data_IF_780194837053
#
_entry.id   IF_780194837053
#
_cell.length_a   1.000
_cell.length_b   1.000
_cell.length_c   1.000
_cell.angle_alpha   90.00
_cell.angle_beta   90.00
_cell.angle_gamma   90.00
#
_symmetry.space_group_name_H-M   'P 1'
#
loop_
_entity.id
_entity.type
_entity.pdbx_description
1 polymer ?
#
# COMPACT_ATOMS: atom_id res chain seq x y z
N UNK A 1 -6.16 16.28 -7.45
CA UNK A 1 -6.67 14.71 -8.19
C UNK A 1 -6.64 13.85 -7.12
N UNK A 2 -7.58 12.73 -7.28
CA UNK A 2 -7.95 11.84 -6.08
C UNK A 2 -7.35 10.43 -6.51
N UNK A 3 -7.07 9.73 -5.43
CA UNK A 3 -6.15 7.98 -5.66
C UNK A 3 -7.62 7.43 -5.05
N UNK A 4 -8.07 6.33 -5.56
CA UNK A 4 -8.48 5.14 -5.00
C UNK A 4 -7.88 3.71 -5.16
N UNK A 5 -7.73 3.08 -3.92
CA UNK A 5 -7.22 1.76 -3.91
C UNK A 5 -7.19 1.42 -2.45
N UNK A 6 -7.61 0.16 -2.36
CA UNK A 6 -7.79 -0.73 -1.34
C UNK A 6 -6.54 -0.66 0.14
N UNK A 7 -7.02 -0.16 1.04
CA UNK A 7 -6.11 -0.35 2.12
C UNK A 7 -6.45 -1.34 3.18
N UNK A 8 -5.40 -2.31 3.12
CA UNK A 8 -4.75 -3.38 4.30
C UNK A 8 -4.40 -2.59 5.36
N UNK A 9 -4.75 -3.12 6.47
CA UNK A 9 -4.24 -2.42 7.80
C UNK A 9 -3.54 -3.76 8.64
N UNK A 10 -2.86 -4.78 8.34
CA UNK A 10 -2.92 -5.78 9.06
C UNK A 10 -2.33 -5.77 10.48
N UNK A 11 -2.59 -6.70 11.71
CA UNK A 11 -2.02 -6.50 12.69
C UNK A 11 -0.78 -6.79 13.44
N UNK A 12 -0.23 -7.57 12.11
CA UNK A 12 1.15 -8.38 12.05
C UNK A 12 2.05 -8.11 11.05
N UNK A 13 3.69 -7.97 10.98
CA UNK A 13 4.23 -8.19 10.20
C UNK A 13 4.07 -9.46 9.54
N UNK A 14 4.11 -10.58 9.82
CA UNK A 14 3.54 -11.83 9.44
C UNK A 14 2.39 -11.83 8.06
N UNK A 15 1.11 -11.14 8.84
CA UNK A 15 0.39 -10.69 8.05
C UNK A 15 0.57 -9.69 6.69
N UNK A 16 1.41 -8.50 7.03
CA UNK A 16 1.52 -7.66 5.78
C UNK A 16 2.36 -8.76 4.87
N UNK A 17 3.34 -9.27 5.42
CA UNK A 17 3.97 -10.35 4.34
C UNK A 17 3.14 -11.20 3.42
N UNK A 18 1.84 -11.88 3.83
CA UNK A 18 1.39 -12.90 3.82
C UNK A 18 0.53 -11.45 2.52
N UNK A 19 -0.21 -11.02 2.97
CA UNK A 19 -0.65 -10.26 1.74
C UNK A 19 -0.33 -9.49 0.79
N UNK A 20 0.85 -9.07 0.68
CA UNK A 20 1.73 -8.82 -0.11
C UNK A 20 2.54 -9.85 -0.94
N UNK A 21 2.87 -11.19 -0.38
CA UNK A 21 2.75 -12.49 -1.31
C UNK A 21 1.63 -13.02 -1.91
N UNK A 22 0.33 -12.80 -1.64
CA UNK A 22 -0.94 -12.68 -2.53
C UNK A 22 -0.99 -11.86 -3.78
N UNK A 23 -0.97 -10.60 -3.15
CA UNK A 23 -1.06 -9.35 -4.05
C UNK A 23 -0.33 -8.83 -5.15
N UNK A 24 1.46 -9.78 -4.74
CA UNK A 24 2.27 -9.09 -5.62
C UNK A 24 2.23 -9.10 -7.24
N UNK A 25 1.36 -9.59 -7.71
CA UNK A 25 1.00 -9.45 -9.13
C UNK A 25 0.19 -8.69 -9.64
N UNK A 26 -0.88 -7.66 -8.13
CA UNK A 26 -1.38 -7.00 -8.28
C UNK A 26 -1.41 -5.88 -8.18
N UNK A 27 -0.43 -5.24 -8.40
CA UNK A 27 0.02 -3.81 -7.86
C UNK A 27 -0.45 -3.71 -6.43
N UNK A 28 0.10 -3.87 -5.19
CA UNK A 28 -0.16 -4.23 -3.79
C UNK A 28 1.10 -3.28 -3.84
N UNK A 29 1.39 -2.08 -3.07
CA UNK A 29 2.71 -1.04 -2.30
C UNK A 29 2.64 -1.09 -0.66
N UNK A 30 3.20 -1.31 -0.33
CA UNK A 30 3.66 -0.88 1.01
C UNK A 30 3.81 0.55 1.13
N UNK A 31 2.69 0.56 2.31
CA UNK A 31 2.57 1.90 2.98
C UNK A 31 3.52 2.51 4.43
N UNK A 32 4.35 2.99 4.72
CA UNK A 32 4.96 3.16 6.02
C UNK A 32 4.44 4.70 6.29
N UNK A 33 5.81 5.39 6.48
CA UNK A 33 5.29 7.18 6.65
C UNK A 33 4.51 8.01 5.51
N UNK A 34 4.57 7.14 4.28
CA UNK A 34 3.47 7.48 3.19
C UNK A 34 4.02 8.78 2.20
N UNK A 35 5.42 9.50 3.12
CA UNK A 35 5.56 10.97 2.33
C UNK A 35 5.70 10.54 1.11
N UNK A 36 6.27 9.69 0.25
CA UNK A 36 6.66 9.35 -0.94
C UNK A 36 5.48 9.04 -1.92
N UNK A 37 4.82 7.91 -1.24
CA UNK A 37 4.34 7.10 -1.94
C UNK A 37 3.12 8.19 -2.65
N UNK A 38 2.22 8.91 -0.77
CA UNK A 38 1.05 9.58 -0.86
C UNK A 38 1.23 10.56 -2.01
N UNK A 39 2.50 11.36 -2.57
CA UNK A 39 2.60 12.62 -3.33
C UNK A 39 2.67 12.06 -4.46
N UNK A 40 3.37 10.58 -4.92
CA UNK A 40 3.42 9.74 -5.93
C UNK A 40 1.90 9.72 -6.79
N UNK A 41 1.03 9.42 -5.90
CA UNK A 41 -0.28 8.66 -6.12
C UNK A 41 -1.22 10.06 -6.83
N UNK A 42 -0.44 11.19 -5.91
CA UNK A 42 -1.37 12.69 -6.12
C UNK A 42 -0.96 12.96 -7.36
N UNK A 43 0.32 12.83 -7.97
CA UNK A 43 0.80 13.14 -8.71
C UNK A 43 0.32 12.33 -10.20
N UNK A 44 -0.26 11.53 -9.87
CA UNK A 44 -0.75 10.37 -10.95
C UNK A 44 0.93 9.53 -11.33
N UNK A 45 1.67 9.64 -10.48
CA UNK A 45 3.03 8.57 -10.64
C UNK A 45 3.18 7.32 -10.26
N UNK A 46 2.23 7.35 -9.51
CA UNK A 46 2.20 6.04 -8.97
C UNK A 46 0.49 5.60 -8.71
N UNK A 47 -0.24 4.01 -9.60
CA UNK A 47 -1.59 3.94 -8.84
C UNK A 47 -1.38 2.62 -8.74
N UNK A 48 -1.21 2.20 -7.23
CA UNK A 48 -1.18 1.11 -6.35
C UNK A 48 -2.92 0.85 -6.40
N UNK A 49 -3.61 -0.53 -7.11
CA UNK A 49 -4.90 -1.10 -6.61
C UNK A 49 -5.20 -1.33 -5.54
N UNK A 50 -3.75 -1.27 -4.53
CA UNK A 50 -3.77 -1.63 -3.26
C UNK A 50 -2.89 -1.62 -2.60
N UNK A 51 -2.82 -0.84 -1.17
CA UNK A 51 -1.68 -0.31 -0.33
C UNK A 51 -1.95 -1.02 1.29
N UNK A 52 -1.02 -1.35 1.63
CA UNK A 52 -0.48 -2.44 3.02
C UNK A 52 -0.26 -1.54 3.96
N UNK A 53 -0.92 -0.79 4.79
CA UNK A 53 -0.34 -0.39 6.09
C UNK A 53 0.32 -0.71 7.30
N UNK A 54 2.18 -0.29 7.26
CA UNK A 54 2.93 -0.95 8.09
C UNK A 54 3.33 -0.17 9.43
N UNK A 55 2.60 1.04 9.16
CA UNK A 55 2.81 2.20 10.56
C UNK A 55 2.11 1.79 11.81
N UNK A 56 1.57 0.34 12.24
CA UNK A 56 0.74 -0.52 13.65
C UNK A 56 1.67 -1.08 13.95
N UNK A 57 2.70 -1.70 12.81
CA UNK A 57 3.66 -3.31 13.34
C UNK A 57 5.04 -2.84 13.51
#
# INVERSE_FOLDING_TARGET
MYAEFELDIPDSLDGALGIMAAGAAKGVTPLAGGTNLIVDMRAGRERPVRVVGLGKI
#
